data_IF_599660641172
#
_entry.id   IF_599660641172
#
_cell.length_a   1.000
_cell.length_b   1.000
_cell.length_c   1.000
_cell.angle_alpha   90.00
_cell.angle_beta   90.00
_cell.angle_gamma   90.00
#
_symmetry.space_group_name_H-M   'P 1'
#
loop_
_entity.id
_entity.type
_entity.pdbx_description
1 polymer ?
#
# COMPACT_ATOMS: atom_id res chain seq x y z
N UNK A 1 2.46 34.13 57.00
CA UNK A 1 3.57 32.98 56.75
C UNK A 1 2.94 32.21 55.84
N UNK A 2 2.79 32.37 54.45
CA UNK A 2 2.69 32.04 53.27
C UNK A 2 3.02 32.36 52.07
N UNK A 3 4.14 32.17 51.74
CA UNK A 3 4.70 32.00 50.67
C UNK A 3 6.15 31.18 50.21
N UNK A 4 6.16 29.79 50.80
CA UNK A 4 7.07 28.96 50.48
C UNK A 4 6.48 28.07 50.19
N UNK A 5 5.14 27.86 49.62
CA UNK A 5 4.66 26.30 49.26
C UNK A 5 4.87 26.23 47.21
N UNK A 6 4.95 27.03 46.76
CA UNK A 6 4.40 27.14 45.38
C UNK A 6 6.07 26.74 44.51
N UNK A 7 7.39 27.42 44.95
CA UNK A 7 8.07 26.84 44.33
C UNK A 7 8.29 25.03 44.37
N UNK A 8 8.05 24.00 45.53
CA UNK A 8 8.13 22.68 45.65
C UNK A 8 7.43 22.11 44.24
N UNK A 9 6.31 22.39 44.01
CA UNK A 9 5.02 22.15 43.27
C UNK A 9 5.47 22.14 41.84
N UNK A 10 6.21 22.88 41.36
CA UNK A 10 6.80 23.59 39.62
C UNK A 10 7.58 23.06 39.74
N UNK A 11 8.73 22.41 40.77
CA UNK A 11 10.17 20.89 40.48
C UNK A 11 9.67 20.20 40.70
N UNK A 12 8.25 19.96 40.90
CA UNK A 12 8.03 18.26 41.06
C UNK A 12 7.72 18.14 39.74
N UNK A 13 6.52 18.86 38.66
CA UNK A 13 6.22 18.78 37.58
C UNK A 13 7.26 18.67 35.96
N UNK A 14 8.40 19.18 36.62
CA UNK A 14 8.83 19.56 35.59
C UNK A 14 9.93 17.98 35.54
N UNK A 15 10.19 17.11 36.10
CA UNK A 15 10.88 15.57 36.23
C UNK A 15 10.02 14.68 36.12
N UNK A 16 8.64 14.86 34.83
CA UNK A 16 8.57 13.64 33.89
C UNK A 16 8.68 13.67 32.64
N UNK A 17 10.41 13.55 32.55
CA UNK A 17 10.88 13.30 31.07
C UNK A 17 10.73 11.73 31.35
N UNK A 18 9.38 11.43 30.51
CA UNK A 18 8.92 10.19 29.91
C UNK A 18 10.12 9.64 29.36
N UNK A 19 10.58 8.44 29.64
CA UNK A 19 11.33 7.81 29.01
C UNK A 19 11.16 7.49 27.36
N UNK A 20 11.34 8.20 26.18
CA UNK A 20 10.85 8.22 25.05
C UNK A 20 10.92 7.07 24.43
N UNK A 21 9.67 5.68 24.77
CA UNK A 21 9.87 4.54 24.26
C UNK A 21 9.94 4.76 22.13
N UNK A 22 11.09 4.03 21.67
CA UNK A 22 11.04 4.26 20.70
C UNK A 22 10.16 3.49 20.01
N UNK A 23 9.46 4.24 19.17
CA UNK A 23 8.25 4.02 18.33
C UNK A 23 8.15 3.09 17.28
N UNK A 24 9.70 2.06 16.63
CA UNK A 24 9.71 1.19 15.75
C UNK A 24 10.40 0.01 17.16
N UNK A 25 9.63 -0.86 17.73
CA UNK A 25 9.48 -1.90 18.66
C UNK A 25 9.62 -3.44 17.95
N UNK A 26 8.85 -3.34 16.42
CA UNK A 26 8.39 -4.64 16.11
C UNK A 26 9.85 -5.33 15.89
N UNK A 27 10.01 -6.68 16.01
CA UNK A 27 11.19 -7.46 15.43
C UNK A 27 11.12 -7.52 14.38
N UNK A 28 10.09 -7.51 13.54
CA UNK A 28 9.76 -8.15 12.34
C UNK A 28 9.57 -6.60 11.01
N UNK A 29 10.57 -7.16 10.43
CA UNK A 29 11.19 -6.28 9.36
C UNK A 29 9.90 -5.90 8.39
N UNK A 30 9.39 -5.06 7.66
CA UNK A 30 8.34 -4.92 6.41
C UNK A 30 8.79 -6.05 5.87
N UNK A 31 10.15 -6.51 5.17
CA UNK A 31 10.29 -7.82 4.51
C UNK A 31 9.78 -8.49 4.78
N UNK A 32 9.69 -9.13 5.84
CA UNK A 32 9.52 -10.47 6.87
C UNK A 32 8.12 -10.50 6.72
N UNK A 33 7.19 -9.42 6.80
CA UNK A 33 5.58 -9.09 6.81
C UNK A 33 5.42 -9.70 5.51
N UNK A 34 5.32 -8.43 4.54
CA UNK A 34 5.33 -9.11 3.27
C UNK A 34 5.23 -10.33 2.88
N UNK A 35 6.71 -11.04 3.49
CA UNK A 35 6.56 -12.46 3.06
C UNK A 35 6.05 -13.49 3.77
N UNK A 36 5.72 -12.76 5.09
CA UNK A 36 4.71 -13.81 5.68
C UNK A 36 3.34 -13.75 5.12
N UNK A 37 2.76 -12.83 5.14
CA UNK A 37 1.55 -12.42 3.57
C UNK A 37 1.83 -13.23 2.74
N UNK A 38 2.22 -13.34 2.01
CA UNK A 38 2.20 -14.15 0.30
C UNK A 38 2.71 -15.44 0.57
N UNK A 39 3.19 -15.77 1.74
CA UNK A 39 3.63 -17.36 2.17
C UNK A 39 2.58 -18.25 3.02
N UNK A 40 1.87 -17.45 3.57
CA UNK A 40 0.85 -17.49 4.27
C UNK A 40 -0.52 -17.89 3.89
N UNK A 41 -1.42 -18.15 4.33
CA UNK A 41 -2.95 -18.06 4.14
C UNK A 41 -3.34 -17.29 3.09
N UNK A 42 -4.20 -17.55 1.80
CA UNK A 42 -4.40 -16.82 0.88
C UNK A 42 -5.01 -15.60 1.38
N UNK A 43 -5.97 -15.82 1.74
CA UNK A 43 -6.86 -14.47 2.43
C UNK A 43 -5.95 -13.21 3.30
N UNK A 44 -4.95 -14.07 3.68
CA UNK A 44 -4.32 -12.91 4.59
C UNK A 44 -3.81 -11.67 3.35
N UNK A 45 -3.09 -12.16 2.43
CA UNK A 45 -2.40 -11.27 1.14
C UNK A 45 -3.87 -10.66 0.41
N UNK A 46 -5.05 -11.38 0.48
CA UNK A 46 -6.37 -10.52 -0.10
C UNK A 46 -7.22 -9.81 0.70
N UNK A 47 -6.55 -9.77 1.72
CA UNK A 47 -7.13 -8.78 2.66
C UNK A 47 -5.86 -7.58 2.93
N UNK A 48 -4.57 -8.01 2.99
CA UNK A 48 -3.77 -6.69 3.21
C UNK A 48 -3.52 -5.91 1.21
N UNK A 49 -3.56 -6.94 0.64
CA UNK A 49 -3.38 -6.33 -0.73
C UNK A 49 -4.15 -6.23 -1.81
N UNK A 50 -5.60 -6.35 -1.32
CA UNK A 50 -6.74 -6.75 -1.93
C UNK A 50 -6.43 -8.20 -3.56
N UNK A 51 -5.21 -8.49 -3.40
CA UNK A 51 -5.10 -9.88 -4.65
C UNK A 51 -4.58 -11.27 -4.67
N UNK A 52 -4.04 -11.94 -5.17
CA UNK A 52 -3.82 -13.34 -4.77
C UNK A 52 -2.08 -13.50 -4.65
N UNK A 53 -1.87 -13.91 -3.58
CA UNK A 53 -0.13 -14.08 -3.92
C UNK A 53 0.23 -14.71 -4.97
N UNK A 54 -0.38 -15.28 -6.21
CA UNK A 54 0.40 -15.57 -7.38
C UNK A 54 0.51 -13.98 -8.09
N UNK A 55 -0.33 -13.45 -8.43
CA UNK A 55 -1.03 -12.68 -8.89
C UNK A 55 0.51 -11.53 -8.54
N UNK A 56 0.13 -11.02 -7.23
CA UNK A 56 1.46 -10.16 -6.49
C UNK A 56 2.73 -10.89 -7.36
N UNK A 57 3.10 -12.50 -6.67
CA UNK A 57 4.57 -11.95 -7.35
C UNK A 57 4.62 -11.78 -8.72
N UNK A 58 3.85 -12.27 -9.77
CA UNK A 58 3.97 -11.87 -11.27
C UNK A 58 3.76 -10.05 -10.94
N UNK A 59 3.62 -9.72 -10.52
CA UNK A 59 3.34 -7.90 -11.06
C UNK A 59 4.96 -7.89 -10.54
N UNK A 60 5.33 -7.90 -9.16
CA UNK A 60 6.86 -7.59 -8.62
C UNK A 60 7.65 -8.01 -9.63
N UNK A 61 7.07 -9.27 -10.26
CA UNK A 61 8.61 -9.72 -11.02
C UNK A 61 9.08 -9.05 -12.64
N UNK A 62 7.21 -8.59 -13.36
CA UNK A 62 7.19 -8.16 -13.92
C UNK A 62 7.83 -6.58 -13.93
N UNK A 63 7.38 -5.72 -12.41
CA UNK A 63 7.90 -4.73 -12.32
C UNK A 63 9.62 -4.44 -12.34
N UNK A 64 9.63 -5.54 -11.97
CA UNK A 64 11.35 -5.86 -11.82
C UNK A 64 11.81 -6.16 -12.95
N UNK A 65 11.58 -6.89 -14.42
CA UNK A 65 12.02 -7.26 -15.34
C UNK A 65 12.00 -6.38 -16.11
N UNK A 66 11.05 -4.88 -16.05
CA UNK A 66 10.80 -4.06 -16.37
C UNK A 66 11.88 -2.68 -15.93
N UNK A 67 12.93 -2.90 -14.92
CA UNK A 67 13.39 -2.08 -14.28
C UNK A 67 12.62 -0.73 -13.97
N UNK A 68 11.28 -0.82 -13.60
CA UNK A 68 10.27 0.24 -13.20
C UNK A 68 10.31 0.07 -11.74
N UNK A 69 10.77 -0.76 -11.23
CA UNK A 69 10.89 -0.88 -9.85
C UNK A 69 12.46 -1.82 -9.58
N UNK A 70 13.42 -1.28 -8.76
CA UNK A 70 14.24 -1.96 -8.89
C UNK A 70 14.66 -2.07 -6.96
N UNK A 71 15.48 -3.64 -6.85
CA UNK A 71 15.63 -4.13 -5.47
C UNK A 71 16.87 -3.12 -4.97
N UNK A 72 17.12 -2.62 -4.28
CA UNK A 72 17.52 -1.85 -2.90
C UNK A 72 18.24 -2.34 -1.90
N UNK A 73 18.17 -1.76 -0.50
CA UNK A 73 17.72 -2.33 0.60
C UNK A 73 16.50 -2.87 1.23
N UNK A 74 15.23 -2.26 -0.04
CA UNK A 74 13.66 -2.85 0.29
C UNK A 74 13.86 -3.20 -0.88
N UNK A 75 12.94 -4.70 -1.43
CA UNK A 75 13.12 -5.20 -2.05
C UNK A 75 11.42 -4.51 -2.92
N UNK A 76 11.43 -5.24 -3.90
CA UNK A 76 10.36 -4.67 -5.16
C UNK A 76 9.22 -4.96 -4.39
N UNK A 77 9.20 -6.52 -3.93
CA UNK A 77 8.01 -6.91 -3.16
C UNK A 77 7.32 -6.02 -2.16
N UNK A 78 8.31 -5.32 -1.35
CA UNK A 78 7.93 -4.92 0.03
C UNK A 78 7.48 -3.47 -0.44
N UNK A 79 8.31 -2.59 -1.47
CA UNK A 79 8.10 -1.18 -2.20
C UNK A 79 6.37 -1.34 -2.79
N UNK A 80 6.41 -2.45 -3.81
CA UNK A 80 4.80 -2.73 -4.23
C UNK A 80 3.93 -3.03 -2.77
N UNK A 81 4.15 -3.63 -1.78
CA UNK A 81 3.54 -3.92 -0.65
C UNK A 81 2.74 -2.71 0.07
N UNK A 82 4.28 -1.56 0.26
CA UNK A 82 3.87 -0.74 0.91
C UNK A 82 2.44 0.68 -0.22
N UNK A 83 2.53 0.52 -1.46
CA UNK A 83 1.90 1.14 -2.11
C UNK A 83 0.49 0.24 -2.65
N UNK A 84 0.20 -1.12 -2.52
CA UNK A 84 -1.13 -1.76 -2.30
C UNK A 84 -1.56 -1.78 -0.96
N UNK A 85 -1.04 -1.48 -0.05
CA UNK A 85 -1.55 -1.56 1.28
C UNK A 85 -2.13 -0.19 1.59
N UNK A 86 -1.15 1.20 0.96
CA UNK A 86 -1.68 2.42 1.48
C UNK A 86 -3.44 2.76 0.49
N UNK A 87 -3.11 1.72 -0.30
CA UNK A 87 -4.42 1.90 -1.22
C UNK A 87 -5.50 1.55 -0.93
N UNK A 88 -5.50 -0.34 -0.52
CA UNK A 88 -6.46 -1.05 -0.21
C UNK A 88 -7.16 -0.52 1.29
N UNK A 89 -6.24 0.13 2.29
CA UNK A 89 -6.89 0.52 3.60
C UNK A 89 -7.00 1.82 3.43
N UNK A 90 -6.62 2.49 2.37
CA UNK A 90 -6.52 4.20 2.49
C UNK A 90 -5.52 4.66 3.38
N UNK A 91 -4.64 4.16 4.03
CA UNK A 91 -3.30 3.94 4.83
C UNK A 91 -2.83 5.16 5.05
N UNK A 92 -2.92 6.38 5.70
CA UNK A 92 -1.30 7.42 5.89
C UNK A 92 -0.29 6.41 5.78
N UNK A 93 0.82 8.02 5.83
CA UNK A 93 2.03 7.29 6.27
C UNK A 93 2.34 6.78 7.70
N UNK A 94 1.95 7.49 8.38
CA UNK A 94 1.79 6.78 10.09
C UNK A 94 1.13 5.41 10.02
N UNK A 95 0.39 5.41 9.37
CA UNK A 95 0.00 3.69 9.05
C UNK A 95 1.03 3.13 8.93
N UNK A 96 1.62 3.44 7.55
CA UNK A 96 2.75 2.13 7.16
C UNK A 96 3.91 2.49 8.11
N UNK A 97 4.04 3.24 8.54
CA UNK A 97 4.98 3.26 9.56
C UNK A 97 5.07 2.24 10.89
N UNK A 98 3.95 2.22 11.33
CA UNK A 98 3.39 1.16 11.99
C UNK A 98 3.44 -0.05 11.65
N UNK A 99 2.87 -0.12 10.19
CA UNK A 99 3.00 -1.35 9.77
C UNK A 99 4.32 -2.04 8.92
N UNK A 100 5.02 -1.44 8.57
CA UNK A 100 6.46 -1.41 7.82
C UNK A 100 7.67 -1.23 8.68
N UNK A 101 7.62 -0.62 9.48
CA UNK A 101 8.39 0.26 10.47
C UNK A 101 9.82 1.04 9.81
N UNK A 102 9.55 1.47 8.45
CA UNK A 102 10.28 2.32 7.80
C UNK A 102 9.48 3.98 8.37
N UNK A 103 10.73 4.73 7.49
CA UNK A 103 10.33 6.40 7.89
C UNK A 103 9.63 6.91 6.83
N UNK A 104 8.54 7.82 7.12
CA UNK A 104 7.70 8.50 6.22
C UNK A 104 8.48 9.12 4.70
N UNK A 105 9.72 9.33 5.20
CA UNK A 105 10.43 9.79 4.14
C UNK A 105 10.60 8.42 2.87
N UNK A 106 11.30 7.66 3.58
CA UNK A 106 11.32 6.36 2.71
C UNK A 106 9.86 6.29 1.79
N UNK A 107 8.92 6.02 2.19
CA UNK A 107 7.17 5.78 1.87
C UNK A 107 6.95 7.05 0.82
N UNK A 108 7.34 8.34 1.20
CA UNK A 108 7.00 9.01 0.30
C UNK A 108 7.77 9.20 -1.24
N UNK A 109 8.95 8.92 -0.99
CA UNK A 109 9.88 8.41 -2.13
C UNK A 109 9.40 7.63 -3.23
N UNK A 110 9.03 6.30 -2.15
CA UNK A 110 8.81 5.24 -3.17
C UNK A 110 7.11 4.89 -3.62
N UNK A 111 6.35 5.68 -2.89
CA UNK A 111 4.93 6.03 -3.44
C UNK A 111 4.79 6.92 -4.26
N UNK A 112 5.62 7.86 -4.40
CA UNK A 112 5.61 8.81 -5.32
C UNK A 112 5.96 8.28 -6.88
N UNK A 113 7.16 7.71 -6.64
CA UNK A 113 7.59 6.87 -7.74
C UNK A 113 6.88 5.73 -8.46
N UNK A 114 5.98 5.36 -7.71
CA UNK A 114 4.47 4.44 -8.31
C UNK A 114 3.77 5.19 -9.38
N UNK A 115 3.24 6.31 -8.33
CA UNK A 115 2.33 7.60 -9.28
C UNK A 115 3.14 8.06 -10.18
N UNK A 116 4.36 8.66 -10.31
CA UNK A 116 4.67 9.26 -11.51
C UNK A 116 5.23 8.54 -12.15
N UNK A 117 6.21 7.67 -12.30
CA UNK A 117 6.57 6.41 -13.06
C UNK A 117 5.74 5.15 -13.51
N UNK A 118 5.53 4.36 -12.49
CA UNK A 118 4.92 3.38 -12.61
C UNK A 118 3.80 3.30 -12.87
N UNK A 119 2.69 3.92 -12.37
CA UNK A 119 1.08 3.52 -13.24
C UNK A 119 0.62 4.45 -14.38
N UNK A 120 1.47 5.94 -14.89
CA UNK A 120 1.85 5.92 -15.91
C UNK A 120 2.18 5.24 -17.21
N UNK A 121 3.51 4.28 -16.54
CA UNK A 121 3.62 3.17 -17.55
C UNK A 121 2.93 2.39 -17.85
N UNK A 122 2.21 1.93 -16.59
CA UNK A 122 1.31 0.95 -17.30
C UNK A 122 -0.33 0.98 -17.75
N UNK A 123 -0.60 2.33 -17.63
CA UNK A 123 -1.67 2.41 -18.04
C UNK A 123 -1.59 3.15 -19.42
N UNK A 124 -0.60 3.12 -20.21
CA UNK A 124 -0.03 3.76 -21.46
C UNK A 124 -0.19 2.41 -22.21
N UNK A 125 -0.25 1.04 -21.68
CA UNK A 125 0.36 -0.04 -21.74
C UNK A 125 -1.06 -0.76 -22.19
N UNK A 126 -1.98 -0.54 -20.90
CA UNK A 126 -3.10 -1.05 -20.39
C UNK A 126 -4.52 -0.87 -20.79
N UNK A 127 -4.26 0.58 -20.34
CA UNK A 127 -5.91 1.58 -20.60
C UNK A 127 -6.00 1.52 -21.47
N UNK A 128 -5.61 1.55 -22.74
CA UNK A 128 -6.38 1.77 -24.01
C UNK A 128 -7.93 2.03 -23.86
N UNK A 129 -8.17 3.34 -24.60
CA UNK A 129 -9.45 3.31 -24.61
C UNK A 129 -10.30 2.07 -25.71
N UNK A 130 -11.35 1.90 -25.55
CA UNK A 130 -11.91 0.70 -26.46
C UNK A 130 -12.52 1.70 -27.49
N UNK A 131 -11.98 1.03 -28.62
CA UNK A 131 -12.05 1.45 -29.70
C UNK A 131 -13.78 1.59 -30.47
N UNK A 132 -14.39 2.82 -30.54
CA UNK A 132 -15.42 3.45 -30.72
C UNK A 132 -16.01 2.60 -31.68
N UNK A 133 -15.61 2.30 -32.67
CA UNK A 133 -16.38 1.25 -33.70
C UNK A 133 -15.93 -0.11 -33.25
N UNK A 134 -15.58 -0.42 -32.37
CA UNK A 134 -15.66 -2.01 -31.40
C UNK A 134 -17.01 -1.90 -30.47
N UNK A 135 -18.18 -2.70 -30.93
CA UNK A 135 -19.31 -3.26 -29.97
C UNK A 135 -18.27 -3.83 -29.27
N UNK A 136 -18.27 -3.82 -27.88
CA UNK A 136 -18.20 -5.06 -26.63
C UNK A 136 -18.52 -6.33 -26.95
N UNK A 137 -18.01 -7.60 -27.11
CA UNK A 137 -18.67 -8.46 -27.01
C UNK A 137 -20.16 -9.03 -26.32
N UNK A 138 -19.70 -8.13 -24.74
CA UNK A 138 -21.02 -8.14 -23.63
C UNK A 138 -21.82 -7.10 -24.22
N UNK A 139 -21.69 -6.24 -24.57
CA UNK A 139 -23.01 -5.54 -25.54
C UNK A 139 -23.87 -6.19 -26.18
N UNK A 140 -23.47 -6.56 -27.02
CA UNK A 140 -23.73 -7.59 -28.28
C UNK A 140 -24.90 -8.88 -27.87
N UNK A 141 -24.21 -9.34 -26.61
CA UNK A 141 -25.28 -10.11 -26.16
C UNK A 141 -26.63 -9.78 -25.05
N UNK A 142 -26.00 -8.80 -24.57
CA UNK A 142 -27.55 -7.72 -24.30
C UNK A 142 -28.47 -7.09 -25.30
N UNK A 143 -27.90 -6.53 -26.46
CA UNK A 143 -28.30 -6.37 -27.61
C UNK A 143 -29.57 -7.38 -27.92
N UNK A 144 -28.58 -8.48 -28.13
CA UNK A 144 -29.11 -10.05 -28.60
C UNK A 144 -30.88 -10.10 -27.70
N UNK A 145 -30.18 -10.35 -26.11
CA UNK A 145 -31.40 -10.72 -25.31
C UNK A 145 -32.45 -9.76 -25.53
N UNK A 146 -32.31 -8.46 -25.26
CA UNK A 146 -33.59 -7.07 -25.57
C UNK A 146 -34.41 -6.79 -26.70
N UNK A 147 -33.81 -8.04 -28.06
CA UNK A 147 -34.23 -8.03 -28.99
C UNK A 147 -35.40 -9.42 -29.28
N UNK A 148 -34.85 -10.43 -28.69
CA UNK A 148 -35.57 -11.47 -28.17
C UNK A 148 -36.91 -11.41 -27.38
N UNK A 149 -36.55 -10.33 -26.69
CA UNK A 149 -37.93 -10.11 -25.79
C UNK A 149 -39.07 -9.49 -26.35
N UNK A 150 -38.81 -8.52 -27.05
CA UNK A 150 -39.77 -7.86 -28.41
C UNK A 150 -40.63 -8.49 -29.75
N UNK A 151 -40.47 -9.89 -29.32
CA UNK A 151 -41.07 -10.15 -30.83
C UNK A 151 -42.07 -11.92 -29.92
N UNK A 152 -42.20 -12.01 -28.52
CA UNK A 152 -43.05 -12.51 -28.32
C UNK A 152 -44.10 -11.96 -27.72
#
# INVERSE_FOLDING_TARGET
MMLFIFPALYLMSSARGGEKKKRHTSEETGEVKVRRLLEGHVKNCQVAFRMEPCIFRELANYLRSKRLVVDTRITVEEKLGFFLYMLSHNASYEDLQVFFGHSNDTFHHHINHFFKVVIPTLSRRYLQAPDPNQVHKKSKTILDSIHFSRIV
#
